data_IF_202726316702
#
_entry.id   IF_202726316702
#
_cell.length_a   1.000
_cell.length_b   1.000
_cell.length_c   1.000
_cell.angle_alpha   90.00
_cell.angle_beta   90.00
_cell.angle_gamma   90.00
#
_symmetry.space_group_name_H-M   'P 1'
#
loop_
_entity.id
_entity.type
_entity.pdbx_description
1 polymer ?
#
# COMPACT_ATOMS: atom_id res chain seq x y z
N UNK A 1 31.77 -20.50 12.76
CA UNK A 1 29.72 -20.64 12.79
C UNK A 1 30.19 -18.88 11.96
N UNK A 2 29.19 -18.44 10.80
CA UNK A 2 28.97 -17.61 10.36
C UNK A 2 27.60 -16.55 10.78
N UNK A 3 27.37 -15.94 11.49
CA UNK A 3 26.22 -15.08 12.04
C UNK A 3 26.14 -14.21 10.84
N UNK A 4 24.76 -15.02 9.86
CA UNK A 4 24.77 -13.96 8.67
C UNK A 4 23.34 -13.14 9.61
N UNK A 5 23.58 -12.05 9.78
CA UNK A 5 22.59 -10.96 10.55
C UNK A 5 22.47 -10.07 9.02
N UNK A 6 21.27 -10.58 8.76
CA UNK A 6 20.74 -9.56 7.62
C UNK A 6 19.87 -8.55 8.19
N UNK A 7 20.29 -7.56 7.98
CA UNK A 7 19.84 -6.38 9.02
C UNK A 7 18.14 -6.45 8.68
N UNK A 8 17.12 -6.74 9.67
CA UNK A 8 15.77 -6.74 9.62
C UNK A 8 15.42 -5.92 9.31
N UNK A 9 14.92 -5.63 7.59
CA UNK A 9 14.30 -4.35 6.97
C UNK A 9 13.39 -3.76 7.94
N UNK A 10 12.92 -2.30 7.15
CA UNK A 10 12.12 -1.85 8.36
C UNK A 10 11.24 -2.62 7.85
N UNK A 11 9.62 -2.65 9.38
CA UNK A 11 8.58 -3.02 8.84
C UNK A 11 7.80 -2.19 8.23
N UNK A 12 7.66 -3.01 7.30
CA UNK A 12 6.37 -2.27 5.67
C UNK A 12 7.11 -2.43 4.31
N UNK A 13 6.40 -1.83 3.32
CA UNK A 13 6.89 -1.79 1.62
C UNK A 13 6.64 -0.12 2.22
N UNK A 14 8.08 0.60 1.67
CA UNK A 14 8.04 1.96 1.22
C UNK A 14 8.21 1.90 -0.04
N UNK A 15 7.22 3.03 -0.72
CA UNK A 15 7.05 3.31 -2.24
C UNK A 15 7.71 5.39 -2.41
N UNK A 16 8.87 5.36 -3.20
CA UNK A 16 8.69 6.84 -3.20
C UNK A 16 8.19 6.89 -5.14
N UNK A 17 7.27 8.05 -4.80
CA UNK A 17 6.69 8.13 -6.08
C UNK A 17 6.71 9.90 -6.70
N UNK A 18 6.88 9.81 -8.01
CA UNK A 18 6.98 11.49 -8.35
C UNK A 18 5.33 11.83 -8.62
N UNK A 19 4.89 13.04 -8.41
CA UNK A 19 3.89 14.03 -8.55
C UNK A 19 4.20 15.23 -9.58
N UNK A 20 3.64 15.26 -10.45
CA UNK A 20 4.15 16.16 -11.55
C UNK A 20 3.51 17.75 -10.85
N UNK A 21 3.86 18.73 -11.70
CA UNK A 21 3.73 19.96 -11.66
C UNK A 21 2.24 20.28 -11.20
N UNK A 22 1.30 20.94 -10.54
CA UNK A 22 -0.45 21.31 -10.57
C UNK A 22 -1.24 20.15 -10.66
N UNK A 23 -0.91 19.21 -9.41
CA UNK A 23 -1.67 18.04 -9.25
C UNK A 23 -3.49 18.44 -9.24
N UNK A 24 -3.79 17.87 -10.31
CA UNK A 24 -5.24 18.00 -10.35
C UNK A 24 -5.76 16.26 -9.87
N UNK A 25 -7.15 16.33 -9.11
CA UNK A 25 -7.59 14.95 -8.98
C UNK A 25 -6.44 13.90 -7.75
N UNK A 26 -7.31 13.46 -7.42
CA UNK A 26 -6.72 12.27 -6.59
C UNK A 26 -5.88 10.97 -7.10
N UNK A 27 -4.73 11.09 -6.53
CA UNK A 27 -3.49 10.27 -6.60
C UNK A 27 -3.23 9.22 -5.47
N UNK A 28 -3.11 7.77 -5.62
CA UNK A 28 -2.75 6.87 -4.83
C UNK A 28 -2.34 5.37 -5.05
N UNK A 29 -1.59 4.86 -4.23
CA UNK A 29 -1.14 3.57 -4.53
C UNK A 29 -1.80 2.46 -4.27
N UNK A 30 -2.37 1.45 -5.52
CA UNK A 30 -3.21 0.53 -5.60
C UNK A 30 -2.12 -0.46 -5.33
N UNK A 31 -2.21 -1.34 -4.19
CA UNK A 31 -1.87 -2.64 -3.94
C UNK A 31 -2.74 -4.00 -4.00
N UNK A 32 -2.19 -5.17 -5.02
CA UNK A 32 -3.01 -5.95 -5.32
C UNK A 32 -2.12 -7.19 -4.62
N UNK A 33 -2.27 -8.03 -4.16
CA UNK A 33 -1.82 -9.58 -3.88
C UNK A 33 -1.27 -10.64 -4.72
N UNK A 34 -0.81 -11.66 -4.78
CA UNK A 34 -0.51 -12.64 -5.55
C UNK A 34 -1.51 -12.91 -6.64
N UNK A 35 -2.53 -13.14 -6.46
CA UNK A 35 -3.83 -13.66 -6.89
C UNK A 35 -4.54 -12.07 -7.42
N UNK A 36 -4.18 -10.86 -7.62
CA UNK A 36 -4.18 -10.36 -8.18
C UNK A 36 -5.78 -9.29 -7.32
N UNK A 37 -6.02 -9.55 -6.44
CA UNK A 37 -6.96 -9.01 -5.18
C UNK A 37 -6.44 -7.65 -5.01
N UNK A 38 -7.23 -6.75 -5.10
CA UNK A 38 -6.54 -5.33 -4.07
C UNK A 38 -6.89 -5.17 -3.15
N UNK A 39 -6.09 -5.01 -2.29
CA UNK A 39 -6.31 -5.19 -0.49
C UNK A 39 -5.53 -3.88 -0.10
N UNK A 40 -5.39 -2.98 -0.44
CA UNK A 40 -4.91 -1.96 -0.03
C UNK A 40 -5.00 -0.71 -1.02
N UNK A 41 -5.85 0.91 -0.37
CA UNK A 41 -4.97 2.05 -1.13
C UNK A 41 -4.59 2.79 -0.09
N UNK A 42 -3.68 3.47 -0.78
CA UNK A 42 -2.70 4.80 -0.04
C UNK A 42 -2.95 5.66 -0.58
N UNK A 43 -3.45 6.67 -0.27
CA UNK A 43 -3.86 7.74 -0.92
C UNK A 43 -2.48 8.77 -0.64
N UNK A 44 -1.71 9.72 -2.09
CA UNK A 44 -0.83 10.06 -2.00
C UNK A 44 -1.57 11.78 -1.46
N UNK A 45 -0.02 13.02 -1.04
CA UNK A 45 -0.73 13.97 -0.90
C UNK A 45 -0.63 14.82 -2.35
N UNK A 46 -1.82 15.38 -2.69
CA UNK A 46 -1.86 16.46 -3.97
C UNK A 46 -0.98 17.27 -3.72
N UNK A 47 0.71 17.16 -4.05
CA UNK A 47 1.39 18.00 -3.49
C UNK A 47 2.52 17.69 -4.92
N UNK A 48 2.77 18.77 -5.74
CA UNK A 48 3.94 18.22 -6.94
C UNK A 48 5.59 17.78 -5.92
N UNK A 49 6.34 17.07 -6.72
CA UNK A 49 7.93 16.50 -6.47
C UNK A 49 7.63 15.04 -6.17
N UNK A 50 9.02 14.61 -5.62
CA UNK A 50 8.81 13.17 -4.79
C UNK A 50 8.29 13.05 -3.41
N UNK A 51 7.40 12.08 -3.47
CA UNK A 51 6.88 11.70 -1.94
C UNK A 51 7.34 10.44 -1.29
N UNK A 52 7.02 10.12 -0.69
CA UNK A 52 7.82 9.20 0.00
C UNK A 52 6.49 8.22 0.79
N UNK A 53 5.72 6.60 0.89
CA UNK A 53 4.99 6.61 1.70
C UNK A 53 5.26 4.87 1.92
N UNK A 54 5.02 5.28 3.39
CA UNK A 54 5.27 3.18 3.57
C UNK A 54 3.41 2.59 4.12
N UNK A 55 3.90 1.42 3.41
CA UNK A 55 2.80 0.65 3.60
C UNK A 55 2.96 -0.22 4.92
N UNK A 56 2.21 -0.52 5.91
CA UNK A 56 2.38 -1.30 7.08
C UNK A 56 1.97 -2.56 6.98
N UNK A 57 1.92 -2.86 5.46
CA UNK A 57 1.97 -4.54 5.00
C UNK A 57 0.50 -5.25 5.40
N UNK A 58 -0.50 -4.12 5.79
CA UNK A 58 -2.01 -4.25 6.03
C UNK A 58 -3.23 -4.29 5.40
N UNK A 59 -3.97 -5.15 4.96
CA UNK A 59 -5.55 -5.08 4.48
C UNK A 59 -5.85 -3.94 4.77
N UNK A 60 -7.07 -3.07 3.55
CA UNK A 60 -8.00 -2.34 3.83
C UNK A 60 -9.24 -2.99 5.25
N UNK A 61 -9.43 -1.30 6.18
CA UNK A 61 -10.01 -1.66 6.86
C UNK A 61 -11.95 -2.41 6.00
N UNK A 62 -11.98 -3.35 6.99
CA UNK A 62 -13.66 -3.75 5.92
C UNK A 62 -14.31 -2.66 6.13
N UNK A 63 -15.61 -2.52 4.99
CA UNK A 63 -16.00 -1.28 4.96
C UNK A 63 -17.13 -0.81 6.18
N UNK A 64 -17.32 0.21 6.66
CA UNK A 64 -18.53 0.67 7.52
C UNK A 64 -19.88 0.12 6.88
N UNK A 65 -20.48 -0.06 6.39
CA UNK A 65 -21.71 -0.17 6.18
C UNK A 65 -22.59 -1.37 6.26
N UNK A 66 -22.92 -1.50 7.52
CA UNK A 66 -24.33 -2.13 7.82
C UNK A 66 -24.32 -2.53 9.07
N UNK A 67 -24.90 -2.04 10.20
CA UNK A 67 -25.98 -2.35 10.98
C UNK A 67 -25.29 -1.83 12.54
N UNK A 68 -25.52 -0.56 13.03
CA UNK A 68 -25.37 0.23 13.89
C UNK A 68 -24.61 -0.81 14.87
N UNK A 69 -23.40 -0.51 15.70
CA UNK A 69 -22.52 -0.26 16.80
C UNK A 69 -21.59 -0.56 16.82
N UNK A 70 -21.07 1.10 17.30
CA UNK A 70 -19.76 2.11 17.64
C UNK A 70 -18.84 0.78 18.31
N UNK A 71 -18.20 -0.32 17.51
CA UNK A 71 -17.51 -0.77 18.54
C UNK A 71 -16.37 0.04 17.89
N UNK A 72 -15.34 0.03 18.53
CA UNK A 72 -13.80 0.81 18.25
C UNK A 72 -12.98 -0.33 17.51
N UNK A 73 -13.33 -0.41 16.09
CA UNK A 73 -12.72 -1.20 15.07
C UNK A 73 -11.11 -0.86 14.75
N UNK A 74 -10.20 -1.59 14.84
CA UNK A 74 -8.99 -1.01 13.77
C UNK A 74 -9.05 -0.06 12.49
N UNK A 75 -7.87 0.86 12.58
CA UNK A 75 -8.16 1.34 11.34
C UNK A 75 -7.84 0.82 10.37
N UNK A 76 -6.82 -0.40 10.22
CA UNK A 76 -5.96 -1.65 9.06
C UNK A 76 -6.77 -2.49 9.47
N UNK A 77 -6.55 -3.12 8.22
CA UNK A 77 -7.31 -4.76 8.38
C UNK A 77 -6.27 -5.58 8.96
N UNK A 78 -6.08 -7.07 8.87
CA UNK A 78 -5.15 -8.01 9.13
C UNK A 78 -3.65 -7.61 8.17
N UNK A 79 -3.02 -8.29 8.78
CA UNK A 79 -1.50 -8.13 8.01
C UNK A 79 -1.43 -9.41 6.91
N UNK A 80 -1.04 -8.86 5.89
CA UNK A 80 -0.75 -9.87 4.90
C UNK A 80 0.12 -10.84 5.00
N UNK A 81 -0.44 -12.25 4.66
CA UNK A 81 0.75 -13.27 4.12
C UNK A 81 2.24 -13.02 3.37
N UNK A 82 2.69 -13.55 3.76
CA UNK A 82 4.36 -13.33 2.86
C UNK A 82 3.84 -13.57 2.01
N UNK A 83 4.36 -13.13 0.67
CA UNK A 83 4.16 -13.06 -0.63
C UNK A 83 4.74 -12.22 -1.75
N UNK A 84 3.89 -12.40 -2.90
CA UNK A 84 3.87 -11.40 -4.26
C UNK A 84 3.01 -10.66 -4.25
N UNK A 85 2.79 -9.11 -4.33
CA UNK A 85 2.34 -8.14 -4.69
C UNK A 85 2.74 -7.44 -5.64
N UNK A 86 1.78 -6.49 -5.92
CA UNK A 86 1.87 -5.84 -7.12
C UNK A 86 1.70 -4.51 -6.53
N UNK A 87 2.08 -3.38 -6.61
CA UNK A 87 1.41 -1.58 -6.68
C UNK A 87 1.60 -1.00 -8.01
N UNK A 88 0.48 -0.24 -7.81
CA UNK A 88 0.29 0.47 -9.20
C UNK A 88 0.39 1.92 -8.76
N UNK A 89 0.50 2.63 -9.47
CA UNK A 89 0.36 4.45 -9.14
C UNK A 89 -1.03 4.40 -10.08
N UNK A 90 -2.30 4.86 -9.00
CA UNK A 90 -3.59 5.50 -9.92
C UNK A 90 -3.61 6.97 -9.68
N UNK A 91 -4.45 7.65 -10.64
CA UNK A 91 -5.01 9.04 -10.82
C UNK A 91 -6.81 8.54 -10.76
N UNK A 92 -7.15 9.37 -9.98
CA UNK A 92 -8.86 9.74 -10.17
C UNK A 92 -8.80 11.16 -10.73
N UNK A 93 -9.60 11.31 -11.85
CA UNK A 93 -9.68 12.64 -12.22
C UNK A 93 -11.03 13.39 -11.81
N UNK A 94 -10.87 14.30 -12.24
CA UNK A 94 -12.20 15.26 -11.49
C UNK A 94 -13.96 15.24 -11.66
N UNK A 95 -13.77 13.85 -12.59
CA UNK A 95 -14.91 13.48 -13.12
C UNK A 95 -14.99 12.00 -12.62
N UNK A 96 -14.25 11.72 -11.54
CA UNK A 96 -14.54 10.32 -11.12
C UNK A 96 -14.05 9.18 -11.59
N UNK A 97 -13.31 9.49 -13.10
CA UNK A 97 -12.54 7.96 -13.97
C UNK A 97 -11.08 8.07 -13.22
N UNK A 98 -10.91 6.61 -12.63
CA UNK A 98 -9.79 6.17 -12.61
C UNK A 98 -8.54 5.66 -13.73
N UNK A 99 -7.60 6.17 -13.57
CA UNK A 99 -6.61 5.78 -14.74
C UNK A 99 -5.56 5.53 -13.79
N UNK A 100 -4.96 4.03 -14.50
CA UNK A 100 -3.69 3.46 -13.94
C UNK A 100 -2.28 4.33 -14.45
N UNK A 101 -1.17 4.62 -13.83
CA UNK A 101 -0.21 5.76 -14.58
C UNK A 101 1.22 5.00 -14.64
N UNK A 102 1.35 4.19 -15.68
CA UNK A 102 2.49 3.44 -16.20
C UNK A 102 2.48 2.23 -15.64
N UNK A 103 3.47 1.51 -16.03
CA UNK A 103 3.26 -0.35 -15.63
C UNK A 103 3.38 -0.57 -13.95
N UNK A 104 2.55 -1.66 -13.90
CA UNK A 104 2.50 -2.12 -12.50
C UNK A 104 3.73 -2.50 -11.94
N UNK A 105 4.32 -2.59 -10.49
CA UNK A 105 5.59 -3.00 -9.93
C UNK A 105 5.58 -4.16 -9.08
N UNK A 106 6.27 -5.23 -9.43
CA UNK A 106 6.06 -6.26 -8.27
C UNK A 106 7.18 -6.49 -6.96
N UNK A 107 6.83 -6.92 -6.10
CA UNK A 107 7.68 -6.78 -4.99
C UNK A 107 7.16 -8.07 -4.02
N UNK A 108 8.07 -8.60 -2.82
CA UNK A 108 8.11 -9.48 -2.17
C UNK A 108 7.52 -9.32 -0.98
N UNK A 109 7.02 -9.02 0.00
CA UNK A 109 6.82 -9.36 1.94
C UNK A 109 7.78 -11.21 1.85
N UNK A 110 8.38 -10.57 2.82
CA UNK A 110 9.57 -12.04 3.60
C UNK A 110 8.32 -11.95 4.55
N UNK A 111 8.75 -13.07 5.04
CA UNK A 111 8.39 -13.62 6.65
C UNK A 111 9.60 -12.90 7.76
N UNK A 112 8.84 -12.22 8.66
CA UNK A 112 9.73 -11.63 9.68
C UNK A 112 10.53 -13.23 10.36
N UNK A 113 11.60 -13.20 10.10
CA UNK A 113 12.64 -14.40 10.77
C UNK A 113 12.28 -13.90 12.33
N UNK A 114 11.70 -14.84 13.31
CA UNK A 114 11.71 -14.59 14.62
C UNK A 114 13.01 -15.20 15.19
N UNK A 115 14.46 -14.68 15.62
CA UNK A 115 15.31 -15.48 16.07
C UNK A 115 15.14 -16.41 17.52
N UNK A 116 14.88 -17.52 17.18
CA UNK A 116 14.88 -18.83 18.39
C UNK A 116 15.68 -18.93 19.18
#
# INVERSE_FOLDING_TARGET
SGYYSASNPPYGATFSVYIGPDPTGEYALKIRDGDGKEIRHLSLRMRPGIQRITWDLREEAPDQTEGGQRQRRPRSGPEVSPGSFTVSLIWQDTSGEIHELGAPRSFRVMPLEMPR
#
